data_IF_305644820762
#
_entry.id   IF_305644820762
#
_cell.length_a   1.000
_cell.length_b   1.000
_cell.length_c   1.000
_cell.angle_alpha   90.00
_cell.angle_beta   90.00
_cell.angle_gamma   90.00
#
_symmetry.space_group_name_H-M   'P 1'
#
loop_
_entity.id
_entity.type
_entity.pdbx_description
1 polymer ?
#
# COMPACT_ATOMS: atom_id res chain seq x y z
N UNK A 1 12.22 2.90 -14.67
CA UNK A 1 11.83 2.29 -13.45
C UNK A 1 10.54 1.78 -12.90
N UNK A 2 11.02 0.42 -12.92
CA UNK A 2 8.96 0.08 -12.91
C UNK A 2 8.55 -0.33 -11.64
N UNK A 3 7.70 0.17 -10.69
CA UNK A 3 7.15 -0.52 -9.59
C UNK A 3 5.98 -1.23 -9.78
N UNK A 4 5.73 -2.46 -8.92
CA UNK A 4 4.34 -2.74 -8.64
C UNK A 4 3.89 -3.14 -7.55
N UNK A 5 2.70 -2.53 -7.46
CA UNK A 5 2.49 -2.02 -5.85
C UNK A 5 0.66 -2.54 -5.80
N UNK A 6 0.70 -3.20 -4.57
CA UNK A 6 -0.72 -3.42 -4.46
C UNK A 6 -1.08 -2.99 -3.34
N UNK A 7 -2.27 -2.99 -3.03
CA UNK A 7 -2.92 -2.55 -0.94
C UNK A 7 -3.70 -4.00 -0.46
N UNK A 8 -4.12 -3.77 0.58
CA UNK A 8 -4.88 -4.44 1.44
C UNK A 8 -5.28 -5.69 1.09
N UNK A 9 -4.31 -6.64 1.08
CA UNK A 9 -4.52 -7.95 0.61
C UNK A 9 -5.13 -9.13 1.74
N UNK A 10 -4.89 -8.10 3.18
CA UNK A 10 -5.99 -9.60 3.77
C UNK A 10 -5.37 -10.61 3.70
N UNK A 11 -4.24 -11.64 3.73
CA UNK A 11 -4.50 -12.80 4.02
C UNK A 11 -4.77 -13.29 4.96
N UNK A 12 -5.97 -14.30 5.28
CA UNK A 12 -6.46 -14.82 6.16
C UNK A 12 -6.42 -16.36 6.42
N UNK A 13 -6.28 -17.06 7.98
CA UNK A 13 -6.53 -18.31 8.32
C UNK A 13 -7.52 -18.51 8.25
N UNK A 14 -8.16 -19.60 7.63
CA UNK A 14 -9.28 -19.98 7.51
C UNK A 14 -9.69 -20.91 8.80
N UNK A 15 -11.26 -21.24 8.76
CA UNK A 15 -11.98 -21.87 9.65
C UNK A 15 -11.86 -23.38 8.51
N UNK A 16 -11.32 -24.69 9.07
CA UNK A 16 -11.46 -25.78 8.06
C UNK A 16 -12.91 -26.17 8.04
N UNK A 17 -13.85 -26.32 8.88
CA UNK A 17 -15.40 -26.51 9.64
C UNK A 17 -15.94 -26.07 8.25
N UNK A 18 -15.71 -24.67 7.66
CA UNK A 18 -16.67 -24.43 6.80
C UNK A 18 -16.11 -24.55 5.46
N UNK A 19 -17.03 -25.49 4.66
CA UNK A 19 -16.75 -26.01 3.67
C UNK A 19 -16.43 -24.83 2.44
N UNK A 20 -15.70 -25.27 1.69
CA UNK A 20 -14.85 -24.52 0.63
C UNK A 20 -14.34 -23.47 0.63
N UNK A 21 -14.09 -22.82 2.43
CA UNK A 21 -13.22 -21.84 2.10
C UNK A 21 -11.75 -21.81 2.21
N UNK A 22 -11.33 -22.70 2.53
CA UNK A 22 -10.11 -23.07 2.55
C UNK A 22 -9.47 -23.20 1.03
N UNK A 23 -10.80 -23.59 0.60
CA UNK A 23 -10.27 -23.66 -1.02
C UNK A 23 -10.32 -22.49 -2.04
N UNK A 24 -11.35 -21.99 -1.35
CA UNK A 24 -11.22 -20.30 -2.06
C UNK A 24 -10.42 -19.55 -1.79
N UNK A 25 -9.79 -19.28 -0.23
CA UNK A 25 -8.62 -18.77 -0.07
C UNK A 25 -7.92 -19.33 -1.05
N UNK A 26 -7.19 -20.57 -0.77
CA UNK A 26 -5.95 -20.88 -1.51
C UNK A 26 -5.80 -20.61 -3.08
N UNK A 27 -6.67 -20.36 -3.78
CA UNK A 27 -7.01 -20.36 -5.00
C UNK A 27 -7.19 -19.00 -5.38
N UNK A 28 -7.53 -18.20 -4.49
CA UNK A 28 -7.72 -16.18 -4.57
C UNK A 28 -6.32 -15.80 -4.76
N UNK A 29 -5.80 -16.41 -2.79
CA UNK A 29 -4.41 -15.93 -3.17
C UNK A 29 -3.22 -16.14 -3.98
N UNK A 30 -3.17 -17.16 -4.45
CA UNK A 30 -2.66 -18.33 -5.47
C UNK A 30 -2.40 -17.35 -6.71
N UNK A 31 -3.66 -17.08 -7.44
CA UNK A 31 -4.01 -16.49 -8.11
C UNK A 31 -3.29 -14.93 -8.24
N UNK A 32 -3.77 -14.51 -6.89
CA UNK A 32 -3.82 -12.56 -6.97
C UNK A 32 -2.31 -12.75 -7.19
N UNK A 33 -1.59 -13.52 -6.11
CA UNK A 33 0.35 -12.99 -5.38
C UNK A 33 0.65 -13.44 -7.14
N UNK A 34 0.35 -14.39 -7.41
CA UNK A 34 1.16 -15.17 -8.45
C UNK A 34 1.09 -13.92 -9.55
N UNK A 35 -0.53 -13.16 -10.15
CA UNK A 35 -0.60 -12.26 -10.97
C UNK A 35 0.57 -11.30 -10.70
N UNK A 36 0.55 -10.89 -9.21
CA UNK A 36 1.57 -9.41 -8.77
C UNK A 36 2.80 -9.88 -9.44
N UNK A 37 3.57 -11.26 -8.95
CA UNK A 37 4.70 -11.67 -9.40
C UNK A 37 5.42 -11.74 -10.70
N UNK A 38 4.19 -12.20 -11.67
CA UNK A 38 4.17 -12.08 -12.76
C UNK A 38 4.34 -11.05 -13.91
N UNK A 39 4.18 -10.01 -13.03
CA UNK A 39 4.38 -8.41 -13.66
C UNK A 39 6.14 -8.16 -13.58
N UNK A 40 6.62 -7.94 -14.36
CA UNK A 40 7.90 -7.19 -14.53
C UNK A 40 8.15 -5.96 -13.74
N UNK A 41 8.75 -5.96 -13.07
CA UNK A 41 9.45 -4.55 -11.68
C UNK A 41 10.43 -4.81 -11.47
N UNK A 42 11.09 -3.77 -10.85
CA UNK A 42 12.34 -3.41 -10.14
C UNK A 42 12.01 -3.77 -9.14
N UNK A 43 11.12 -3.41 -8.03
CA UNK A 43 10.15 -3.76 -6.84
C UNK A 43 8.91 -4.05 -6.77
N UNK A 44 8.20 -4.84 -6.05
CA UNK A 44 7.06 -5.31 -5.52
C UNK A 44 6.76 -4.89 -4.72
N UNK A 45 5.45 -4.42 -3.98
CA UNK A 45 5.62 -3.62 -2.91
C UNK A 45 4.08 -3.59 -2.73
N UNK A 46 4.09 -3.63 -1.15
CA UNK A 46 2.45 -3.92 -0.33
C UNK A 46 2.49 -2.77 0.53
N UNK A 47 1.18 -1.88 0.51
CA UNK A 47 1.07 -0.71 1.35
C UNK A 47 0.24 -0.99 2.57
N UNK A 48 0.77 -2.35 3.18
CA UNK A 48 0.23 -2.74 4.55
C UNK A 48 -1.28 -3.49 4.41
N UNK A 49 -1.44 -4.20 5.60
CA UNK A 49 -2.74 -4.31 5.38
C UNK A 49 -2.33 -5.98 4.35
N UNK A 50 -1.33 -6.31 4.57
CA UNK A 50 -0.82 -7.70 3.94
C UNK A 50 -1.83 -9.29 4.34
N UNK A 51 -1.57 -9.31 5.74
CA UNK A 51 -2.43 -10.06 6.12
C UNK A 51 -3.80 -9.47 7.36
N UNK A 52 -4.35 -10.41 7.63
CA UNK A 52 -5.98 -10.02 8.34
C UNK A 52 -5.70 -9.60 9.37
N UNK A 53 -4.78 -10.30 10.22
CA UNK A 53 -4.28 -10.19 11.63
C UNK A 53 -3.01 -10.48 12.11
N UNK A 54 -2.60 -10.22 11.14
CA UNK A 54 -0.82 -10.02 11.09
C UNK A 54 -0.16 -11.34 12.61
N UNK A 55 -0.79 -12.62 12.16
CA UNK A 55 -0.57 -13.79 12.90
C UNK A 55 0.71 -14.39 12.70
N UNK A 56 1.52 -14.93 13.05
CA UNK A 56 2.83 -15.54 12.30
C UNK A 56 2.46 -16.95 11.57
N UNK A 57 1.19 -17.54 11.01
CA UNK A 57 0.31 -18.62 10.45
C UNK A 57 0.28 -17.99 8.86
N UNK A 58 -0.48 -16.46 9.33
CA UNK A 58 -0.82 -15.96 8.26
C UNK A 58 0.52 -15.09 7.45
N UNK A 59 1.39 -14.36 8.28
CA UNK A 59 2.70 -14.18 7.48
C UNK A 59 3.70 -15.21 6.75
N UNK A 60 3.58 -16.42 7.57
CA UNK A 60 3.88 -17.10 7.37
C UNK A 60 3.43 -18.04 5.79
N UNK A 61 2.20 -18.11 5.80
CA UNK A 61 1.53 -18.56 4.35
C UNK A 61 1.53 -17.13 3.66
N UNK A 62 1.68 -15.71 3.36
CA UNK A 62 1.44 -15.28 2.74
C UNK A 62 3.05 -14.91 1.83
N UNK A 63 4.19 -14.99 2.67
CA UNK A 63 5.34 -14.88 2.72
C UNK A 63 5.89 -16.21 1.98
N UNK A 64 5.25 -17.64 2.10
CA UNK A 64 5.43 -18.80 1.13
C UNK A 64 5.32 -18.39 0.05
N UNK A 65 4.41 -17.98 -0.61
CA UNK A 65 3.46 -17.38 -2.04
C UNK A 65 4.81 -16.05 -2.23
N UNK A 66 4.23 -15.27 -1.80
CA UNK A 66 5.78 -14.74 -2.71
C UNK A 66 7.29 -14.44 -2.58
N UNK A 67 7.52 -15.73 -1.85
CA UNK A 67 8.54 -16.50 -1.75
C UNK A 67 8.82 -17.43 -3.11
N UNK A 68 7.77 -17.99 -3.57
CA UNK A 68 8.12 -18.22 -5.29
C UNK A 68 8.28 -17.65 -6.14
N UNK A 69 8.57 -16.51 -6.59
CA UNK A 69 9.97 -15.75 -7.24
C UNK A 69 10.59 -14.68 -6.71
N UNK A 70 11.45 -15.05 -7.25
CA UNK A 70 13.33 -14.00 -7.02
C UNK A 70 12.77 -12.24 -7.56
N UNK A 71 11.89 -12.03 -6.64
CA UNK A 71 11.20 -10.85 -6.77
C UNK A 71 11.76 -9.87 -5.61
N UNK A 72 12.19 -8.38 -5.91
CA UNK A 72 12.35 -7.43 -4.39
C UNK A 72 11.63 -6.91 -4.14
N UNK A 73 10.66 -7.58 -3.22
CA UNK A 73 9.68 -7.28 -2.34
C UNK A 73 9.76 -6.53 -1.38
N UNK A 74 8.74 -5.34 -0.86
CA UNK A 74 9.30 -4.45 0.23
C UNK A 74 8.05 -4.10 0.32
N UNK A 75 7.41 -4.33 1.69
CA UNK A 75 6.30 -4.30 2.58
C UNK A 75 6.33 -3.16 3.45
N UNK A 76 4.77 -1.96 3.38
CA UNK A 76 5.01 -1.36 4.30
C UNK A 76 3.98 -1.82 5.21
N UNK A 77 3.77 -2.02 6.78
CA UNK A 77 3.12 -2.58 7.37
C UNK A 77 1.61 -1.69 7.45
N UNK A 78 1.01 -2.23 7.34
CA UNK A 78 -0.47 -2.13 7.66
C UNK A 78 -1.15 -2.08 9.04
N UNK A 79 -2.11 -1.62 9.80
CA UNK A 79 -2.78 -1.80 11.25
C UNK A 79 -3.35 -3.39 11.47
N UNK A 80 -3.64 -3.75 10.78
CA UNK A 80 -4.25 -5.11 10.29
C UNK A 80 -2.91 -6.12 10.49
N UNK A 81 -1.77 -5.66 9.69
CA UNK A 81 -0.43 -6.84 9.86
C UNK A 81 0.22 -6.65 11.46
N UNK A 82 0.06 -5.68 12.21
CA UNK A 82 0.09 -5.74 13.48
C UNK A 82 -1.08 -5.34 15.03
N UNK A 83 -2.00 -6.04 14.49
CA UNK A 83 -3.08 -6.73 15.39
C UNK A 83 -2.62 -7.82 16.71
N UNK A 84 -2.27 -8.77 15.80
CA UNK A 84 -1.84 -9.99 16.88
C UNK A 84 -0.80 -10.03 17.38
N UNK A 85 0.27 -9.40 16.68
CA UNK A 85 1.92 -9.54 17.27
C UNK A 85 2.11 -8.01 17.41
N UNK A 86 3.49 -7.81 18.29
CA UNK A 86 4.23 -6.92 18.32
C UNK A 86 4.82 -6.84 17.12
N UNK A 87 5.31 -5.44 16.80
CA UNK A 87 5.60 -4.73 15.49
C UNK A 87 7.35 -5.63 15.44
N UNK A 88 8.07 -5.68 16.21
CA UNK A 88 9.04 -6.42 16.56
C UNK A 88 9.23 -7.98 15.76
N UNK A 89 8.43 -8.61 16.54
CA UNK A 89 8.32 -9.99 16.38
C UNK A 89 7.95 -10.42 14.87
N UNK A 90 6.43 -9.23 14.60
CA UNK A 90 6.55 -9.16 12.58
C UNK A 90 7.27 -8.75 11.94
N UNK A 91 8.27 -8.00 12.16
CA UNK A 91 9.57 -7.41 11.30
C UNK A 91 10.57 -8.62 12.16
N UNK A 92 10.53 -9.66 12.85
CA UNK A 92 11.69 -10.44 12.84
C UNK A 92 11.05 -11.88 11.65
N UNK A 93 9.70 -12.12 11.57
CA UNK A 93 9.42 -12.98 10.62
C UNK A 93 9.29 -12.53 9.18
N UNK A 94 9.14 -11.35 8.92
CA UNK A 94 9.26 -11.16 7.61
C UNK A 94 10.16 -10.21 7.16
N UNK A 95 11.37 -10.19 7.72
CA UNK A 95 13.04 -9.42 7.65
C UNK A 95 12.99 -8.29 6.74
N UNK A 96 11.62 -7.48 7.21
CA UNK A 96 11.50 -5.93 6.82
C UNK A 96 12.10 -5.02 7.69
N UNK A 97 12.28 -4.14 7.08
CA UNK A 97 12.25 -2.63 7.72
C UNK A 97 11.25 -1.88 8.16
N UNK A 98 11.09 -1.62 9.45
CA UNK A 98 9.98 -0.31 10.08
C UNK A 98 10.14 0.61 9.11
N UNK A 99 10.78 1.28 9.16
CA UNK A 99 11.26 2.56 7.92
C UNK A 99 12.40 2.80 7.23
N UNK A 100 12.20 3.17 6.10
CA UNK A 100 13.56 3.38 5.48
C UNK A 100 13.02 3.84 4.19
N UNK A 101 14.41 4.10 3.46
CA UNK A 101 14.37 4.89 1.84
C UNK A 101 15.75 4.19 1.25
N UNK A 102 14.86 4.52 -0.37
CA UNK A 102 16.24 3.95 -1.13
C UNK A 102 16.59 4.31 -2.07
N UNK A 103 17.39 4.92 -2.45
CA UNK A 103 18.03 6.25 -3.58
C UNK A 103 18.29 5.28 -4.44
N UNK A 104 17.75 5.50 -5.59
CA UNK A 104 17.62 4.95 -7.17
C UNK A 104 18.39 6.18 -7.89
N UNK A 105 18.46 5.83 -9.55
CA UNK A 105 19.19 6.76 -10.33
C UNK A 105 17.71 7.71 -10.77
N UNK A 106 16.68 7.13 -10.70
CA UNK A 106 15.81 7.74 -10.90
C UNK A 106 14.05 8.51 -9.79
N UNK A 107 14.34 7.80 -8.81
CA UNK A 107 14.04 8.60 -7.48
C UNK A 107 13.94 8.03 -6.28
N UNK A 108 13.86 8.92 -5.17
CA UNK A 108 14.38 8.91 -3.91
C UNK A 108 13.01 7.60 -3.82
N UNK A 109 12.84 6.33 -3.51
CA UNK A 109 11.94 5.28 -2.49
C UNK A 109 11.65 5.69 -1.12
N UNK A 110 10.64 5.94 -0.42
CA UNK A 110 10.52 6.12 1.23
C UNK A 110 9.29 5.21 1.61
N UNK A 111 9.83 4.59 2.59
CA UNK A 111 8.79 3.48 3.07
C UNK A 111 8.47 4.08 4.36
N UNK A 112 7.25 3.96 4.83
CA UNK A 112 6.90 4.81 6.15
C UNK A 112 6.33 3.59 6.70
N UNK A 113 6.41 3.79 8.15
CA UNK A 113 5.88 2.72 9.17
C UNK A 113 4.24 4.13 9.92
N UNK A 114 3.21 3.63 9.21
CA UNK A 114 1.78 4.24 10.20
C UNK A 114 1.08 4.03 10.62
N UNK A 115 1.22 2.19 11.32
CA UNK A 115 0.29 1.53 11.70
C UNK A 115 0.75 1.86 13.15
N UNK A 116 -0.56 1.66 14.49
CA UNK A 116 0.06 1.43 15.69
C UNK A 116 -0.11 -0.31 15.85
N UNK A 117 0.53 -0.38 17.08
CA UNK A 117 0.84 -2.03 17.43
C UNK A 117 -0.27 -2.62 18.50
N UNK A 118 -0.94 -3.68 18.38
CA UNK A 118 -1.84 -4.29 18.77
C UNK A 118 -2.97 -3.48 19.06
N UNK A 119 -3.04 -2.56 18.28
CA UNK A 119 -4.82 -1.73 19.00
C UNK A 119 -5.76 -2.05 17.81
N UNK A 120 -7.05 -2.76 18.25
CA UNK A 120 -7.40 -2.83 17.69
C UNK A 120 -9.17 -2.40 17.43
N UNK A 121 -9.02 -0.87 18.59
CA UNK A 121 -9.88 0.37 18.68
C UNK A 121 -9.68 1.09 18.19
N UNK A 122 -8.53 1.41 17.47
CA UNK A 122 -7.73 2.66 17.22
C UNK A 122 -6.71 2.25 15.69
N UNK A 123 -7.38 1.89 14.79
CA UNK A 123 -6.83 1.68 13.29
C UNK A 123 -6.02 2.89 12.90
N UNK A 124 -6.73 4.30 13.36
CA UNK A 124 -5.76 5.47 12.67
C UNK A 124 -4.23 5.14 12.58
N UNK A 125 -3.69 5.95 11.55
CA UNK A 125 -2.26 6.16 11.45
C UNK A 125 -2.08 7.05 12.40
N UNK A 126 0.17 6.75 12.86
CA UNK A 126 0.32 7.67 13.76
C UNK A 126 2.11 7.33 12.85
N UNK A 127 2.23 8.99 13.39
CA UNK A 127 3.67 8.80 13.06
C UNK A 127 4.57 9.32 14.00
N UNK A 128 5.57 8.84 14.53
CA UNK A 128 6.37 9.06 15.69
C UNK A 128 7.29 10.12 15.21
N UNK A 129 7.65 11.27 16.36
CA UNK A 129 8.40 12.48 16.24
C UNK A 129 9.68 11.91 15.75
N UNK A 130 10.57 11.31 15.73
CA UNK A 130 11.97 10.26 15.48
C UNK A 130 11.60 10.23 13.99
N UNK A 131 10.16 9.27 13.42
CA UNK A 131 10.67 9.05 12.33
C UNK A 131 9.96 10.58 11.38
N UNK A 132 9.06 11.10 11.74
CA UNK A 132 8.86 12.46 11.34
C UNK A 132 9.85 13.51 10.68
N UNK A 133 11.44 12.93 12.01
CA UNK A 133 12.45 13.98 12.02
C UNK A 133 13.69 13.39 10.52
N UNK A 134 13.23 11.93 11.15
CA UNK A 134 14.21 11.13 9.73
C UNK A 134 13.62 11.58 8.52
N UNK A 135 12.49 11.55 8.17
CA UNK A 135 11.70 11.66 6.79
C UNK A 135 11.78 13.01 6.40
N UNK A 136 11.97 14.48 7.68
CA UNK A 136 11.80 15.43 6.62
C UNK A 136 13.81 15.13 6.36
N UNK A 137 14.75 14.80 7.30
CA UNK A 137 15.70 14.62 6.50
C UNK A 137 16.24 14.04 5.05
N UNK A 138 15.30 12.88 4.55
CA UNK A 138 15.59 12.62 3.81
C UNK A 138 14.80 13.43 1.99
N UNK A 139 13.66 13.94 2.62
CA UNK A 139 12.65 14.97 1.81
C UNK A 139 13.73 15.89 1.56
N UNK A 140 14.71 16.44 2.54
CA UNK A 140 15.80 17.92 2.25
C UNK A 140 16.66 17.22 1.24
N UNK A 141 17.52 15.84 1.71
CA UNK A 141 18.04 15.55 0.83
C UNK A 141 17.88 14.87 -0.51
N UNK A 142 16.65 14.37 -0.49
CA UNK A 142 16.39 14.05 -1.84
C UNK A 142 16.03 15.22 -3.14
N UNK A 143 16.37 16.49 -2.70
CA UNK A 143 16.23 17.86 -3.50
C UNK A 143 15.26 18.51 -4.49
N UNK A 144 15.57 17.72 -5.68
CA UNK A 144 14.66 18.05 -6.84
C UNK A 144 14.71 16.70 -7.27
N UNK A 145 15.17 15.43 -6.69
CA UNK A 145 14.58 14.35 -7.63
C UNK A 145 13.29 13.74 -7.20
N UNK A 146 12.81 12.64 -7.74
CA UNK A 146 11.16 12.85 -7.44
C UNK A 146 11.52 11.83 -6.36
N UNK A 147 10.64 11.47 -5.78
CA UNK A 147 9.81 11.09 -4.15
C UNK A 147 8.87 10.39 -4.65
N UNK A 148 9.05 9.30 -3.90
CA UNK A 148 7.68 8.59 -4.03
C UNK A 148 8.18 7.77 -2.67
N UNK A 149 6.79 8.08 -2.20
CA UNK A 149 6.14 7.77 -0.38
C UNK A 149 5.19 6.55 -0.60
N UNK A 150 5.41 5.07 0.41
CA UNK A 150 4.66 4.08 0.45
C UNK A 150 4.36 4.23 1.94
N UNK A 151 3.37 3.76 2.04
CA UNK A 151 2.72 4.04 3.49
C UNK A 151 1.24 3.68 3.36
N UNK A 152 0.71 3.31 4.73
CA UNK A 152 -0.97 2.28 4.54
C UNK A 152 -1.74 3.88 5.08
N UNK A 153 -1.70 4.69 5.65
CA UNK A 153 -2.43 5.34 5.80
C UNK A 153 -2.40 6.43 5.09
N UNK A 154 -3.26 7.21 4.51
CA UNK A 154 -3.48 8.51 3.48
C UNK A 154 -2.61 9.52 4.80
N UNK A 155 -2.48 10.75 3.86
CA UNK A 155 -2.27 12.28 4.68
C UNK A 155 -3.67 12.08 5.01
N UNK A 156 -4.53 12.80 6.34
CA UNK A 156 -5.29 13.65 6.12
C UNK A 156 -5.89 14.96 5.41
N UNK A 157 -6.99 14.67 4.65
CA UNK A 157 -7.35 15.55 4.03
C UNK A 157 -6.72 15.50 2.37
N UNK A 158 -6.28 13.85 1.92
CA UNK A 158 -5.78 14.55 0.84
C UNK A 158 -6.64 13.26 -0.43
N UNK A 159 -6.71 11.91 0.62
CA UNK A 159 -7.48 10.97 -0.61
C UNK A 159 -8.93 11.39 -0.43
N UNK A 160 -9.66 10.07 -1.09
CA UNK A 160 -11.03 9.23 -0.60
C UNK A 160 -11.40 9.08 0.61
N UNK A 161 -12.34 9.53 2.18
CA UNK A 161 -12.23 8.76 3.01
C UNK A 161 -10.92 9.56 3.92
N UNK A 162 -9.86 10.30 3.63
CA UNK A 162 -9.26 9.78 4.93
C UNK A 162 -9.73 11.25 6.05
N UNK A 163 -10.62 11.80 5.69
CA UNK A 163 -11.12 12.53 6.88
C UNK A 163 -12.25 11.98 7.86
N UNK A 164 -12.25 10.73 7.21
CA UNK A 164 -13.35 9.54 8.33
C UNK A 164 -12.30 9.90 9.48
N UNK A 165 -13.52 9.65 10.65
CA UNK A 165 -12.42 8.75 11.75
C UNK A 165 -11.53 7.91 11.47
N UNK A 166 -10.68 7.72 11.75
CA UNK A 166 -9.32 7.16 11.99
C UNK A 166 -9.14 6.51 10.42
N UNK A 167 -9.63 7.40 9.25
CA UNK A 167 -8.83 6.72 8.07
C UNK A 167 -8.13 7.47 7.68
N UNK A 168 -6.95 8.29 8.11
CA UNK A 168 -5.82 8.06 7.87
C UNK A 168 -4.28 8.95 9.30
N UNK A 169 -3.87 8.88 8.64
CA UNK A 169 -2.51 9.11 10.33
C UNK A 169 -3.23 10.96 10.90
N UNK A 170 -3.56 10.57 11.55
CA UNK A 170 -3.72 11.58 12.91
C UNK A 170 -4.01 12.97 12.48
N UNK A 171 -4.48 13.79 12.48
CA UNK A 171 -4.24 15.01 11.83
C UNK A 171 -3.54 16.30 12.88
N UNK A 172 -3.34 16.00 14.09
CA UNK A 172 -2.42 16.20 14.87
C UNK A 172 -1.13 16.51 14.29
N UNK A 173 -0.97 15.18 14.12
CA UNK A 173 0.67 15.68 12.83
C UNK A 173 0.76 15.62 11.76
N UNK A 174 1.61 17.21 11.87
CA UNK A 174 2.01 17.97 10.88
C UNK A 174 2.26 17.55 9.71
N UNK A 175 2.49 16.44 8.74
CA UNK A 175 2.88 15.63 7.86
C UNK A 175 3.21 16.92 6.63
N UNK A 176 2.30 17.94 6.38
CA UNK A 176 2.41 19.03 6.00
C UNK A 176 3.14 19.81 6.04
N UNK A 177 4.25 20.05 7.31
CA UNK A 177 5.73 20.62 7.62
C UNK A 177 6.83 20.09 7.02
N UNK A 178 6.49 18.54 6.82
CA UNK A 178 8.21 17.69 6.46
C UNK A 178 7.59 17.57 4.64
N UNK A 179 6.38 17.22 3.96
CA UNK A 179 6.24 17.19 2.87
C UNK A 179 5.95 18.22 2.14
N UNK A 180 6.14 19.60 2.27
CA UNK A 180 5.73 21.04 1.89
C UNK A 180 6.93 21.19 1.73
N UNK A 181 8.41 20.60 2.13
CA UNK A 181 10.50 21.00 2.18
C UNK A 181 10.05 20.67 0.82
N UNK A 182 9.66 19.53 -0.15
CA UNK A 182 9.92 19.16 -0.81
C UNK A 182 10.16 19.43 -2.13
N UNK A 183 11.10 19.90 -2.74
CA UNK A 183 11.45 20.87 -3.64
C UNK A 183 11.02 20.07 -5.62
N UNK A 184 11.28 19.04 -5.25
CA UNK A 184 10.64 18.50 -6.40
C UNK A 184 9.27 17.65 -6.56
N UNK A 185 9.13 17.33 -7.52
CA UNK A 185 7.97 16.68 -7.40
C UNK A 185 7.55 15.52 -6.66
N UNK A 186 7.02 15.11 -6.09
CA UNK A 186 6.33 13.89 -4.81
C UNK A 186 5.22 13.09 -5.51
N UNK A 187 5.76 12.13 -4.75
CA UNK A 187 4.06 10.98 -5.01
C UNK A 187 3.83 10.03 -4.36
N UNK A 188 2.70 10.35 -3.30
CA UNK A 188 2.42 9.47 -1.61
C UNK A 188 1.16 8.29 -2.83
N UNK A 189 2.18 7.04 -2.39
CA UNK A 189 0.73 5.89 -2.39
C UNK A 189 0.53 5.40 -0.67
N UNK A 190 -1.00 5.52 -1.05
CA UNK A 190 -1.81 4.88 0.50
C UNK A 190 -2.52 3.48 -0.21
N UNK A 191 -2.96 3.01 1.01
CA UNK A 191 -4.17 1.88 1.22
C UNK A 191 -5.36 2.49 2.58
N UNK A 192 -5.48 1.68 2.86
CA UNK A 192 -6.39 1.76 4.35
C UNK A 192 -7.84 2.08 4.02
N UNK A 193 -8.29 3.36 3.55
CA UNK A 193 -9.60 3.47 3.03
C UNK A 193 -10.58 2.25 2.17
N UNK A 194 -10.19 1.44 1.67
CA UNK A 194 -10.42 0.40 0.36
C UNK A 194 -10.97 1.62 -0.32
N UNK A 195 -10.89 2.31 -1.10
CA UNK A 195 -11.41 2.67 -2.66
C UNK A 195 -10.22 3.06 -3.12
N UNK A 196 -10.17 3.12 -4.05
CA UNK A 196 -9.29 3.80 -5.52
C UNK A 196 -9.62 5.65 -5.50
N UNK A 197 -8.83 6.39 -5.43
CA UNK A 197 -8.62 7.44 -5.57
C UNK A 197 -7.07 8.62 -5.54
N UNK A 198 -7.42 9.06 -6.38
CA UNK A 198 -6.27 10.43 -6.81
C UNK A 198 -6.26 11.37 -6.38
N UNK A 199 -5.55 12.41 -5.75
CA UNK A 199 -5.32 13.17 -5.43
C UNK A 199 -4.35 14.19 -5.48
N UNK A 200 -4.34 15.84 -6.11
CA UNK A 200 -3.02 16.84 -6.45
C UNK A 200 -3.26 17.80 -5.23
N UNK A 201 -2.38 18.03 -4.53
CA UNK A 201 -2.17 19.02 -3.62
C UNK A 201 -0.46 19.49 -4.19
N UNK A 202 -0.67 20.75 -4.07
CA UNK A 202 0.67 21.66 -4.53
C UNK A 202 2.23 20.39 -5.30
N UNK A 203 3.16 19.86 -5.53
CA UNK A 203 3.73 19.32 -5.90
C UNK A 203 4.07 18.18 -5.54
N UNK A 204 2.76 17.52 -5.09
CA UNK A 204 2.26 16.13 -4.82
C UNK A 204 1.45 15.73 -5.38
N UNK A 205 1.55 14.32 -5.55
CA UNK A 205 0.32 13.50 -5.92
C UNK A 205 -0.21 12.27 -5.18
N UNK A 206 -1.34 12.41 -4.88
CA UNK A 206 -1.56 11.18 -3.43
C UNK A 206 -2.72 10.35 -4.21
N UNK A 207 -1.67 8.69 -4.10
CA UNK A 207 -2.76 7.48 -4.64
C UNK A 207 -3.14 6.94 -4.29
N UNK A 208 -4.25 6.68 -3.84
CA UNK A 208 -5.05 5.56 -2.61
C UNK A 208 -5.57 4.28 -3.57
N UNK A 209 -4.96 3.07 -3.18
CA UNK A 209 -5.22 2.15 -3.86
C UNK A 209 -6.44 1.22 -2.72
N UNK A 210 -7.55 0.55 -3.78
CA UNK A 210 -8.34 0.11 -3.31
C UNK A 210 -7.88 -1.54 -2.84
N UNK A 211 -8.69 -2.11 -1.46
CA UNK A 211 -8.39 -3.10 -1.12
C UNK A 211 -8.65 -4.21 -2.49
N UNK A 212 -6.88 -5.23 -2.40
CA UNK A 212 -7.15 -6.61 -3.29
C UNK A 212 -8.68 -6.89 -3.43
N UNK A 213 -8.97 -7.44 -2.01
CA UNK A 213 -10.33 -8.02 -2.31
C UNK A 213 -11.61 -7.54 -2.49
N UNK A 214 -11.70 -5.99 -2.61
CA UNK A 214 -12.25 -5.14 -3.20
C UNK A 214 -12.80 -5.26 -4.99
N UNK A 215 -11.45 -4.36 -5.42
CA UNK A 215 -11.12 -4.80 -6.22
C UNK A 215 -9.49 -5.11 -6.97
N UNK A 216 -9.51 -6.49 -7.55
CA UNK A 216 -8.29 -7.51 -7.83
C UNK A 216 -7.67 -7.31 -8.63
N UNK A 217 -6.88 -5.53 -8.19
CA UNK A 217 -6.09 -5.09 -9.55
C UNK A 217 -4.69 -4.78 -8.64
N UNK A 218 -3.69 -4.45 -9.58
CA UNK A 218 -2.48 -3.71 -9.30
C UNK A 218 -2.28 -2.53 -9.71
N UNK A 219 -0.98 -1.95 -9.20
CA UNK A 219 -0.59 -0.57 -9.89
C UNK A 219 0.35 -0.70 -10.20
N UNK A 220 0.80 -0.39 -11.98
CA UNK A 220 2.14 -0.65 -12.14
C UNK A 220 2.65 1.16 -12.16
N UNK A 221 3.55 0.96 -11.80
CA UNK A 221 4.23 2.97 -11.98
C UNK A 221 5.55 2.32 -12.43
N UNK A 222 5.76 3.64 -13.40
CA UNK A 222 6.65 3.61 -14.23
C UNK A 222 6.86 5.05 -14.11
N UNK A 223 8.69 5.04 -13.85
CA UNK A 223 9.00 6.10 -13.33
C UNK A 223 10.07 6.50 -14.70
N UNK A 224 9.87 7.21 -15.50
CA UNK A 224 10.04 7.84 -16.53
C UNK A 224 11.57 9.09 -16.68
N UNK A 225 12.28 9.62 -17.59
CA UNK A 225 12.81 10.65 -17.53
C UNK A 225 12.53 11.64 -17.45
N UNK A 226 11.07 12.03 -17.77
CA UNK A 226 10.43 13.30 -18.09
C UNK A 226 8.86 13.14 -17.22
N UNK A 227 8.57 11.65 -17.01
CA UNK A 227 7.33 11.66 -16.11
C UNK A 227 7.51 10.47 -15.50
N UNK A 228 5.77 10.28 -14.17
CA UNK A 228 5.75 9.14 -13.33
C UNK A 228 4.40 8.88 -14.00
N UNK A 229 4.16 7.78 -14.99
CA UNK A 229 2.84 6.73 -15.56
C UNK A 229 2.47 5.98 -14.12
N UNK A 230 1.11 6.02 -13.69
CA UNK A 230 0.66 5.52 -12.63
C UNK A 230 -0.62 5.14 -13.37
N UNK A 231 -0.99 3.31 -13.72
CA UNK A 231 -2.06 2.69 -14.02
C UNK A 231 -2.24 1.35 -12.85
N UNK A 232 -3.80 1.40 -12.99
CA UNK A 232 -4.20 0.30 -12.44
C UNK A 232 -4.34 -0.87 -13.86
N UNK A 233 -3.78 -2.01 -13.24
CA UNK A 233 -3.96 -3.66 -14.16
C UNK A 233 -5.06 -4.48 -13.15
N UNK A 234 -6.14 -4.64 -14.21
CA UNK A 234 -7.07 -5.52 -13.51
C UNK A 234 -6.35 -7.06 -13.41
N UNK A 235 -6.95 -7.60 -12.70
CA UNK A 235 -6.80 -9.00 -12.60
C UNK A 235 -7.86 -10.08 -12.54
N UNK A 236 -8.73 -10.38 -13.78
CA UNK A 236 -10.20 -10.73 -14.41
C UNK A 236 -9.58 -12.41 -14.26
N UNK A 237 -8.61 -13.19 -13.87
CA UNK A 237 -8.69 -14.70 -13.65
C UNK A 237 -9.66 -15.11 -13.03
N UNK A 238 -10.55 -16.49 -13.15
CA UNK A 238 -11.71 -17.37 -12.60
C UNK A 238 -11.03 -17.85 -11.04
N UNK A 239 -9.99 -17.63 -11.06
CA UNK A 239 -9.39 -17.89 -9.71
C UNK A 239 -9.57 -16.78 -8.64
N UNK A 240 -9.46 -15.46 -9.01
CA UNK A 240 -9.73 -14.70 -8.41
C UNK A 240 -10.88 -14.08 -8.12
N UNK A 241 -11.80 -14.39 -9.40
CA UNK A 241 -13.08 -13.82 -9.55
C UNK A 241 -14.18 -14.88 -8.87
N UNK A 242 -14.42 -16.30 -8.87
CA UNK A 242 -15.46 -17.14 -8.56
C UNK A 242 -14.87 -17.77 -6.95
N UNK A 243 -13.67 -16.93 -6.63
CA UNK A 243 -13.41 -17.26 -5.08
C UNK A 243 -13.74 -16.15 -4.37
N UNK A 244 -13.65 -15.12 -4.70
CA UNK A 244 -13.65 -13.54 -3.96
C UNK A 244 -15.00 -13.73 -3.41
N UNK A 245 -16.29 -14.55 -3.85
CA UNK A 245 -17.89 -14.31 -3.22
C UNK A 245 -17.64 -14.70 -1.74
N UNK A 246 -16.63 -15.66 -0.94
CA UNK A 246 -16.34 -16.73 -0.67
C UNK A 246 -15.74 -16.14 0.44
N UNK A 247 -14.75 -15.42 0.06
CA UNK A 247 -14.14 -14.32 1.24
C UNK A 247 -14.94 -13.26 1.62
N UNK A 248 -15.98 -13.20 1.34
CA UNK A 248 -15.97 -12.10 1.49
C UNK A 248 -17.43 -12.34 2.22
N UNK A 249 -17.90 -13.09 1.97
CA UNK A 249 -18.56 -14.25 2.98
C UNK A 249 -18.55 -14.30 4.79
N UNK A 250 -16.80 -14.83 4.50
CA UNK A 250 -16.29 -15.58 5.76
C UNK A 250 -15.42 -14.66 6.30
N UNK A 251 -14.46 -13.49 5.89
CA UNK A 251 -13.96 -13.12 6.18
C UNK A 251 -13.84 -12.17 7.49
N UNK A 252 -13.46 -12.51 8.23
CA UNK A 252 -14.08 -11.24 9.47
C UNK A 252 -13.13 -10.16 9.90
N UNK A 253 -13.70 -8.91 10.12
CA UNK A 253 -13.02 -7.69 9.76
C UNK A 253 -12.30 -6.90 8.68
N UNK A 254 -13.32 -7.90 7.53
CA UNK A 254 -13.33 -6.88 6.04
C UNK A 254 -14.93 -6.92 5.73
N UNK A 255 -15.44 -5.95 5.18
CA UNK A 255 -16.11 -5.67 4.60
C UNK A 255 -16.08 -5.14 3.89
N UNK A 256 -16.67 -5.82 2.51
CA UNK A 256 -16.57 -5.81 0.42
C UNK A 256 -17.29 -4.33 0.73
N UNK A 257 -16.20 -3.44 -0.03
CA UNK A 257 -16.85 -2.34 -0.57
C UNK A 257 -17.27 -2.30 -2.19
N UNK A 258 -18.64 -2.71 -2.56
CA UNK A 258 -18.20 -2.42 -4.37
C UNK A 258 -18.61 -1.02 -4.42
N UNK A 259 -17.99 -0.21 -4.55
CA UNK A 259 -17.63 1.23 -5.04
C UNK A 259 -16.26 1.58 -4.68
N UNK A 260 -15.47 0.49 -4.35
CA UNK A 260 -14.26 0.76 -4.45
C UNK A 260 -13.62 1.28 -5.73
N UNK A 261 -13.96 1.19 -6.88
CA UNK A 261 -12.94 0.74 -8.05
C UNK A 261 -12.81 2.73 -8.36
N UNK A 262 -13.58 3.38 -8.19
CA UNK A 262 -13.39 4.64 -8.16
C UNK A 262 -13.62 4.89 -10.09
N UNK A 263 -13.49 6.03 -10.27
CA UNK A 263 -13.61 6.62 -12.00
C UNK A 263 -12.02 6.41 -12.46
N UNK A 264 -12.11 6.34 -13.66
CA UNK A 264 -10.62 6.20 -14.64
C UNK A 264 -9.59 7.44 -13.98
N UNK A 265 -10.03 8.33 -13.19
CA UNK A 265 -9.33 9.99 -12.93
C UNK A 265 -8.41 9.24 -11.81
N UNK A 266 -9.82 8.11 -10.93
CA UNK A 266 -9.10 7.31 -9.62
C UNK A 266 -7.81 6.70 -9.72
N UNK A 267 -8.25 5.90 -11.19
CA UNK A 267 -7.26 4.87 -11.44
C UNK A 267 -5.64 4.95 -12.11
N UNK A 268 -5.51 5.79 -12.75
CA UNK A 268 -4.81 6.25 -14.00
C UNK A 268 -4.59 7.86 -13.97
N UNK A 269 -2.95 8.24 -14.08
CA UNK A 269 -2.42 9.72 -14.06
C UNK A 269 -0.74 9.46 -14.45
N UNK A 270 -0.52 10.84 -15.10
CA UNK A 270 0.93 11.17 -15.39
C UNK A 270 0.95 12.16 -14.59
N UNK A 271 2.29 11.84 -13.97
CA UNK A 271 2.96 12.95 -13.00
C UNK A 271 4.36 13.36 -13.74
N UNK A 272 3.93 15.07 -14.47
CA UNK A 272 5.37 15.16 -15.01
C UNK A 272 6.08 15.67 -14.58
N UNK A 273 7.68 14.93 -15.06
CA UNK A 273 9.10 15.62 -13.96
C UNK A 273 9.84 16.84 -14.63
N UNK A 274 8.86 17.09 -15.94
CA UNK A 274 9.56 18.31 -16.41
C UNK A 274 8.61 20.26 -15.91
N UNK A 275 9.81 21.31 -15.40
CA UNK A 275 9.48 22.26 -14.70
C UNK A 275 7.98 22.51 -15.88
N UNK A 276 7.00 22.68 -15.30
CA UNK A 276 6.00 23.32 -16.14
C UNK A 276 6.44 24.98 -16.45
N UNK A 277 7.12 24.89 -17.57
CA UNK A 277 7.32 26.27 -18.03
C UNK A 277 6.19 27.29 -17.94
N UNK A 278 6.45 28.30 -17.23
CA UNK A 278 5.07 29.15 -16.51
C UNK A 278 5.37 30.30 -17.64
N UNK A 279 3.83 30.13 -18.59
CA UNK A 279 3.69 30.93 -19.54
C UNK A 279 3.33 31.99 -18.91
#
# INVERSE_FOLDING_TARGET
MRLIVMGDLHYHDTDAAIAGWTEARDRFYETMIGKFLEEEGDFHISLGDLTNYGTATELAGVYGLLGQASRTFVHALGNHDLYAQKRADVLAITGQKRYHSIDTERATLVFLDTAKEQDFEDWGGWVDEEQLRWLEGVVQASGAKPMLVFAHHPVYRTTKRSEMDKGSIHHSIDMWSVLGQKQGVGVYFNGHTHVDSIHRERNWTFVQLSAVLDQHAVRLVDVESDCIRIAAKDVEEAGVLESAPTLYAHMPHFRHNPEARGGAEDRECVVSLTAATQA
#
